data_IF_065779450691
#
_entry.id   IF_065779450691
#
_cell.length_a   1.000
_cell.length_b   1.000
_cell.length_c   1.000
_cell.angle_alpha   90.00
_cell.angle_beta   90.00
_cell.angle_gamma   90.00
#
_symmetry.space_group_name_H-M   'P 1'
#
loop_
_entity.id
_entity.type
_entity.pdbx_description
1 polymer ?
#
# COMPACT_ATOMS: atom_id res chain seq x y z
N UNK A 1 -65.03 30.14 58.95
CA UNK A 1 -65.37 29.76 60.48
C UNK A 1 -64.25 30.05 61.53
N UNK A 2 -64.26 31.20 62.06
CA UNK A 2 -63.53 31.18 63.44
C UNK A 2 -62.46 31.81 63.43
N UNK A 3 -61.89 32.97 63.26
CA UNK A 3 -61.42 33.46 65.37
C UNK A 3 -60.39 32.46 65.17
N UNK A 4 -59.03 32.73 66.20
CA UNK A 4 -58.67 34.55 67.07
C UNK A 4 -57.34 33.76 67.32
N UNK A 5 -56.30 34.91 66.82
CA UNK A 5 -55.91 36.19 68.01
C UNK A 5 -55.96 35.51 69.40
N UNK A 6 -54.12 35.88 69.18
CA UNK A 6 -54.37 36.56 70.70
C UNK A 6 -52.85 37.55 70.74
N UNK A 7 -53.20 38.47 71.85
CA UNK A 7 -52.17 39.95 71.74
C UNK A 7 -52.67 39.65 72.81
N UNK A 8 -51.32 39.54 73.96
CA UNK A 8 -51.14 40.88 75.29
C UNK A 8 -50.28 41.05 75.65
N UNK A 9 -49.85 41.99 76.43
CA UNK A 9 -50.09 43.80 76.27
C UNK A 9 -48.69 44.27 77.02
N UNK A 10 -49.04 45.83 77.43
CA UNK A 10 -48.35 46.91 77.72
C UNK A 10 -46.94 46.94 78.28
N UNK A 11 -46.77 47.93 78.62
CA UNK A 11 -47.15 48.98 78.91
C UNK A 11 -46.63 50.47 78.73
N UNK A 12 -47.97 51.35 78.28
CA UNK A 12 -47.79 53.31 77.89
C UNK A 12 -47.09 53.50 79.23
N UNK A 13 -46.25 54.68 78.85
CA UNK A 13 -46.16 55.83 79.72
C UNK A 13 -46.00 57.12 78.77
N UNK A 14 -46.86 57.83 79.01
CA UNK A 14 -47.11 59.37 78.14
C UNK A 14 -46.34 60.57 78.73
N UNK A 15 -45.68 60.97 77.76
CA UNK A 15 -45.54 62.83 78.05
C UNK A 15 -45.80 63.54 77.07
N UNK A 16 -46.59 64.37 76.90
CA UNK A 16 -47.19 65.18 75.97
C UNK A 16 -46.02 66.77 75.90
N UNK A 17 -45.42 66.83 74.85
CA UNK A 17 -45.01 68.24 74.83
C UNK A 17 -45.12 68.31 73.59
N UNK A 18 -45.86 69.61 72.95
CA UNK A 18 -45.84 70.15 71.79
C UNK A 18 -45.26 71.22 71.70
N UNK A 19 -44.72 71.11 69.76
CA UNK A 19 -43.54 72.34 69.55
C UNK A 19 -44.46 72.30 67.70
N UNK A 20 -44.98 73.42 68.03
CA UNK A 20 -45.05 73.54 66.46
C UNK A 20 -43.66 73.67 65.51
N UNK A 21 -43.87 73.49 64.23
CA UNK A 21 -42.97 73.95 62.74
C UNK A 21 -42.93 72.96 61.89
N UNK A 22 -43.59 74.00 60.85
CA UNK A 22 -42.87 73.78 59.48
C UNK A 22 -42.61 73.04 58.47
N UNK A 23 -43.67 72.79 57.65
CA UNK A 23 -43.39 72.60 56.16
C UNK A 23 -41.84 73.18 55.65
N UNK A 24 -41.11 71.88 55.60
CA UNK A 24 -39.79 72.40 54.48
C UNK A 24 -39.62 71.63 53.10
N UNK A 25 -40.61 72.14 52.18
CA UNK A 25 -39.92 71.95 50.96
C UNK A 25 -38.63 72.06 50.64
N UNK A 26 -37.64 71.70 50.86
CA UNK A 26 -36.46 71.46 51.04
C UNK A 26 -36.64 70.72 49.21
N UNK A 27 -36.41 71.51 48.14
CA UNK A 27 -36.00 70.84 46.81
C UNK A 27 -35.12 69.97 46.96
N UNK A 28 -34.91 69.09 46.67
CA UNK A 28 -33.88 67.98 46.67
C UNK A 28 -32.98 68.43 45.17
N UNK A 29 -31.93 68.79 45.98
CA UNK A 29 -30.84 68.75 44.63
C UNK A 29 -30.87 68.07 43.68
N UNK A 30 -31.27 67.96 42.13
CA UNK A 30 -31.32 67.10 41.30
C UNK A 30 -30.36 65.75 41.29
N UNK A 31 -30.53 64.57 41.67
CA UNK A 31 -29.92 63.45 41.72
C UNK A 31 -28.22 63.57 41.25
N UNK A 32 -28.43 63.79 39.87
CA UNK A 32 -27.00 64.16 38.89
C UNK A 32 -26.05 65.45 39.35
N UNK A 33 -26.39 65.95 40.31
CA UNK A 33 -25.52 67.13 40.77
C UNK A 33 -24.85 66.47 42.07
N UNK A 34 -24.85 65.61 42.30
CA UNK A 34 -24.13 65.05 43.54
C UNK A 34 -22.94 63.84 42.92
N UNK A 35 -21.99 63.73 43.76
CA UNK A 35 -20.94 63.19 43.77
C UNK A 35 -21.15 61.64 43.19
N UNK A 36 -21.58 61.07 43.79
CA UNK A 36 -22.13 59.75 44.24
C UNK A 36 -22.44 59.19 43.09
N UNK A 37 -23.43 59.95 42.37
CA UNK A 37 -24.34 59.65 41.09
C UNK A 37 -23.70 59.28 39.71
N UNK A 38 -22.51 60.09 39.65
CA UNK A 38 -21.52 60.33 38.69
C UNK A 38 -20.58 58.74 38.76
N UNK A 39 -20.52 58.68 40.26
CA UNK A 39 -19.95 57.33 40.80
C UNK A 39 -20.15 56.67 40.17
N UNK A 40 -21.82 56.22 40.30
CA UNK A 40 -22.49 54.95 39.86
C UNK A 40 -22.78 54.95 38.06
N UNK A 41 -22.40 55.92 37.70
CA UNK A 41 -22.67 56.11 35.88
C UNK A 41 -21.38 55.47 35.89
N UNK A 42 -20.20 56.07 35.88
CA UNK A 42 -18.94 55.79 35.53
C UNK A 42 -18.59 53.74 35.61
N UNK A 43 -18.91 53.67 36.98
CA UNK A 43 -19.02 52.19 37.27
C UNK A 43 -19.87 51.46 36.52
N UNK A 44 -21.39 51.74 36.16
CA UNK A 44 -22.16 51.12 35.19
C UNK A 44 -21.34 51.17 33.24
N UNK A 45 -20.64 52.14 33.53
CA UNK A 45 -20.31 52.17 31.95
C UNK A 45 -19.23 51.34 31.76
N UNK A 46 -18.44 51.25 33.08
CA UNK A 46 -17.00 50.38 33.11
C UNK A 46 -17.40 49.00 32.99
N UNK A 47 -18.67 48.95 33.68
CA UNK A 47 -19.05 47.21 33.97
C UNK A 47 -19.42 46.73 32.43
N UNK A 48 -20.14 48.14 31.46
CA UNK A 48 -20.93 47.70 30.25
C UNK A 48 -19.79 47.19 29.31
N UNK A 49 -18.49 48.02 29.49
CA UNK A 49 -17.42 47.71 28.40
C UNK A 49 -16.84 46.83 28.74
N UNK A 50 -16.41 46.01 30.17
CA UNK A 50 -15.88 44.83 30.59
C UNK A 50 -16.64 43.55 30.35
N UNK A 51 -18.14 43.87 30.05
CA UNK A 51 -19.22 42.97 29.59
C UNK A 51 -19.24 42.45 28.31
N UNK A 52 -18.81 43.37 27.33
CA UNK A 52 -18.69 43.68 26.06
C UNK A 52 -17.45 42.94 25.76
N UNK A 53 -16.27 43.84 26.41
CA UNK A 53 -14.91 42.92 26.14
C UNK A 53 -14.80 41.32 26.61
N UNK A 54 -15.86 40.74 27.87
CA UNK A 54 -15.81 39.23 28.55
C UNK A 54 -16.21 38.86 26.83
N UNK A 55 -17.41 39.15 26.48
CA UNK A 55 -18.21 38.82 25.73
C UNK A 55 -17.27 37.91 24.11
N UNK A 56 -16.50 39.35 24.16
CA UNK A 56 -15.57 39.19 22.45
C UNK A 56 -14.36 38.26 23.07
N UNK A 57 -13.92 38.51 23.74
CA UNK A 57 -12.53 37.33 24.44
C UNK A 57 -13.06 36.19 24.63
N UNK A 58 -14.37 35.66 25.64
CA UNK A 58 -14.53 34.51 25.71
C UNK A 58 -15.32 33.94 24.21
N UNK A 59 -15.93 34.54 23.43
CA UNK A 59 -16.24 34.19 22.04
C UNK A 59 -15.05 33.86 21.36
N UNK A 60 -14.02 34.49 21.30
CA UNK A 60 -12.94 34.29 20.25
C UNK A 60 -12.15 33.05 21.25
N UNK A 61 -12.59 32.84 22.39
CA UNK A 61 -11.65 31.58 23.11
C UNK A 61 -12.44 30.34 22.45
N UNK A 62 -13.71 30.82 22.61
CA UNK A 62 -14.40 29.44 22.11
C UNK A 62 -14.48 28.86 20.92
N UNK A 63 -14.22 30.05 19.83
CA UNK A 63 -13.58 29.73 18.26
C UNK A 63 -12.41 29.12 18.20
N UNK A 64 -11.44 29.57 18.80
CA UNK A 64 -10.39 29.31 18.73
C UNK A 64 -10.28 27.53 19.26
N UNK A 65 -10.80 27.09 20.24
CA UNK A 65 -10.50 25.99 20.89
C UNK A 65 -11.33 24.79 19.57
N UNK A 66 -12.56 25.24 18.66
CA UNK A 66 -12.84 24.73 17.92
C UNK A 66 -12.21 24.77 16.85
N UNK A 67 -11.35 25.62 16.63
CA UNK A 67 -10.83 25.28 15.51
C UNK A 67 -9.62 24.69 15.77
N UNK A 68 -8.83 24.30 16.90
CA UNK A 68 -7.84 23.55 17.06
C UNK A 68 -7.98 21.85 17.55
N UNK A 69 -9.35 21.85 17.65
CA UNK A 69 -10.36 20.80 17.84
C UNK A 69 -10.26 19.98 16.45
N UNK A 70 -10.93 20.72 15.56
CA UNK A 70 -11.37 20.04 14.81
C UNK A 70 -9.76 20.05 13.66
N UNK A 71 -8.89 20.90 13.50
CA UNK A 71 -7.53 20.63 12.88
C UNK A 71 -7.13 19.27 13.50
N UNK A 72 -6.73 19.13 14.94
CA UNK A 72 -6.15 18.00 15.49
C UNK A 72 -7.07 16.98 15.20
N UNK A 73 -8.35 16.57 15.22
CA UNK A 73 -8.85 15.24 14.55
C UNK A 73 -8.68 15.03 13.36
N UNK A 74 -8.63 15.82 12.36
CA UNK A 74 -8.75 15.71 10.86
C UNK A 74 -7.07 15.04 10.82
N UNK A 75 -6.47 15.87 11.30
CA UNK A 75 -5.38 15.50 11.43
C UNK A 75 -4.88 13.92 11.83
N UNK A 76 -5.39 13.48 12.71
CA UNK A 76 -5.67 12.21 13.96
C UNK A 76 -6.07 11.10 13.20
N UNK A 77 -6.99 11.50 12.54
CA UNK A 77 -8.21 10.60 11.48
C UNK A 77 -6.98 10.01 10.40
N UNK A 78 -6.32 11.22 9.67
CA UNK A 78 -5.69 11.18 8.31
C UNK A 78 -4.70 10.07 8.94
N UNK A 79 -3.87 10.46 9.80
CA UNK A 79 -2.71 9.59 10.61
C UNK A 79 -3.13 7.84 10.61
N UNK A 80 -4.52 7.91 11.31
CA UNK A 80 -5.44 6.64 11.32
C UNK A 80 -5.56 5.77 10.34
N UNK A 81 -5.63 6.83 8.90
CA UNK A 81 -6.07 6.13 7.98
C UNK A 81 -4.35 5.64 7.18
N UNK A 82 -3.38 6.40 7.05
CA UNK A 82 -2.49 6.33 7.11
C UNK A 82 -1.83 5.14 7.41
N UNK A 83 -1.90 4.33 8.84
CA UNK A 83 -1.60 3.21 9.45
C UNK A 83 -2.22 2.40 9.34
N UNK A 84 -3.36 2.10 8.86
CA UNK A 84 -4.05 1.45 7.68
C UNK A 84 -3.40 0.65 6.30
N UNK A 85 -3.10 1.74 6.00
CA UNK A 85 -2.55 1.87 4.62
C UNK A 85 -1.00 1.01 4.82
N UNK A 86 -0.70 1.57 5.55
CA UNK A 86 0.91 0.85 5.89
C UNK A 86 1.28 -0.46 6.23
N UNK A 87 -0.01 -1.03 6.85
CA UNK A 87 0.32 -2.51 7.08
C UNK A 87 -0.39 -3.29 5.96
N UNK A 88 -0.55 -2.68 4.40
CA UNK A 88 -1.08 -3.29 3.53
C UNK A 88 0.30 -3.21 2.34
N UNK A 89 1.40 -2.86 2.14
CA UNK A 89 2.51 -2.37 1.73
C UNK A 89 2.84 -3.82 1.55
N UNK A 90 2.77 -4.43 0.45
CA UNK A 90 3.23 -5.71 -0.31
C UNK A 90 4.23 -5.25 -1.49
N UNK A 91 3.97 -4.00 -2.91
CA UNK A 91 4.93 -3.94 -3.79
C UNK A 91 4.54 -2.40 -4.05
N UNK A 92 4.77 -1.97 -5.11
CA UNK A 92 4.65 -0.42 -5.51
C UNK A 92 3.50 0.16 -5.48
N UNK A 93 2.61 -0.37 -5.85
CA UNK A 93 1.16 -0.40 -5.68
C UNK A 93 0.27 0.32 -4.71
N UNK A 94 0.52 -0.78 -3.94
CA UNK A 94 -0.23 -0.81 -2.36
C UNK A 94 0.63 0.89 -2.18
N UNK A 95 2.01 0.53 -2.61
CA UNK A 95 2.55 1.66 -1.81
C UNK A 95 2.25 3.22 -2.02
N UNK A 96 2.17 3.08 -3.68
CA UNK A 96 1.49 4.60 -4.07
C UNK A 96 0.20 5.02 -3.52
N UNK A 97 -0.87 4.17 -3.08
CA UNK A 97 -1.86 4.68 -2.54
C UNK A 97 -1.79 5.00 -0.79
N UNK A 98 -0.51 4.96 -0.23
CA UNK A 98 0.29 4.96 1.07
C UNK A 98 0.92 6.50 0.63
N UNK A 99 1.38 6.67 -0.18
CA UNK A 99 2.39 8.16 -0.58
C UNK A 99 0.72 8.88 -0.85
N UNK A 100 0.33 8.56 -2.11
CA UNK A 100 -0.81 9.38 -2.03
C UNK A 100 -1.85 10.37 -0.74
N UNK A 101 -1.63 9.29 0.20
CA UNK A 101 -3.07 9.87 1.16
C UNK A 101 -1.79 10.47 2.19
N UNK A 102 -0.39 9.98 1.99
CA UNK A 102 0.90 11.09 2.91
C UNK A 102 1.00 12.70 2.14
N UNK A 103 0.66 12.98 1.08
CA UNK A 103 0.98 14.05 0.40
C UNK A 103 -0.87 14.75 0.54
N UNK A 104 -1.81 14.07 0.76
CA UNK A 104 -2.88 14.79 1.27
C UNK A 104 -2.87 15.04 2.60
N UNK A 105 -2.18 14.24 3.65
CA UNK A 105 -2.01 14.54 5.40
C UNK A 105 -0.89 15.83 5.39
N UNK A 106 0.07 15.79 4.34
CA UNK A 106 0.75 16.79 4.10
C UNK A 106 0.40 18.63 3.84
N UNK A 107 -0.70 18.40 2.74
CA UNK A 107 -1.41 19.79 2.05
C UNK A 107 -2.37 19.70 3.69
N UNK A 108 -3.12 19.08 4.58
CA UNK A 108 -3.98 19.11 5.01
C UNK A 108 -2.99 19.76 6.86
N UNK A 109 -2.00 19.64 7.05
CA UNK A 109 -1.17 20.12 7.90
C UNK A 109 -0.68 21.60 7.26
N UNK A 110 -0.70 21.93 6.23
CA UNK A 110 -0.34 23.20 5.64
C UNK A 110 -1.29 23.68 5.90
N UNK A 111 -2.47 23.14 5.41
CA UNK A 111 -4.01 24.28 5.85
C UNK A 111 -4.47 24.91 6.69
N UNK A 112 -4.12 23.48 7.95
CA UNK A 112 -4.37 23.98 9.63
C UNK A 112 -3.19 24.94 10.01
N UNK A 113 -2.17 24.48 9.63
CA UNK A 113 -1.02 25.77 9.86
C UNK A 113 -1.18 26.96 9.49
N UNK A 114 -1.80 27.61 8.08
CA UNK A 114 -2.63 28.54 7.74
C UNK A 114 -4.07 29.14 8.49
N UNK A 115 -4.76 28.11 9.31
CA UNK A 115 -5.58 28.44 9.91
C UNK A 115 -5.40 28.80 11.90
N UNK A 116 -4.22 28.22 11.89
CA UNK A 116 -3.69 28.34 13.28
C UNK A 116 -3.34 30.17 13.49
N UNK A 117 -2.44 30.41 12.52
CA UNK A 117 -1.72 31.77 12.23
C UNK A 117 -3.15 32.75 11.98
N UNK A 118 -4.36 32.37 11.79
CA UNK A 118 -5.54 33.43 12.40
C UNK A 118 -5.86 33.82 13.55
N UNK A 119 -5.77 33.08 14.67
CA UNK A 119 -6.12 32.84 15.90
C UNK A 119 -6.59 34.01 16.27
N UNK A 120 -7.36 34.25 17.28
CA UNK A 120 -7.32 36.02 18.03
C UNK A 120 -6.91 35.47 19.45
N UNK A 121 -6.13 36.52 19.77
CA UNK A 121 -6.07 36.20 21.24
C UNK A 121 -5.63 35.11 22.14
N UNK A 122 -4.50 34.35 20.95
CA UNK A 122 -3.55 33.22 21.04
C UNK A 122 -3.15 32.57 23.03
N UNK A 123 -4.23 31.87 23.42
CA UNK A 123 -3.93 31.10 24.55
C UNK A 123 -2.85 30.03 24.93
N UNK A 124 -2.25 29.63 25.69
CA UNK A 124 -1.19 28.57 25.85
C UNK A 124 -1.12 27.50 25.23
N UNK A 125 -2.27 26.99 25.02
CA UNK A 125 -2.92 25.64 24.12
C UNK A 125 -3.36 26.45 22.40
N UNK A 126 -3.50 27.79 22.24
CA UNK A 126 -2.85 28.21 20.94
C UNK A 126 -1.86 28.04 20.06
N UNK A 127 -0.67 28.72 21.49
CA UNK A 127 0.77 28.58 21.08
C UNK A 127 1.60 26.91 21.10
N UNK A 128 0.59 26.24 21.83
CA UNK A 128 1.34 24.36 21.70
C UNK A 128 0.96 23.97 20.49
N UNK A 129 0.02 24.29 20.12
CA UNK A 129 -0.67 24.19 19.02
C UNK A 129 -0.16 24.79 17.72
N UNK A 130 0.14 26.06 17.78
CA UNK A 130 1.35 26.10 16.99
C UNK A 130 2.79 25.90 17.04
N UNK A 131 3.25 25.02 17.85
CA UNK A 131 4.65 24.64 18.00
C UNK A 131 4.09 23.13 17.37
N UNK A 132 3.40 22.06 17.72
CA UNK A 132 3.19 20.86 17.18
C UNK A 132 2.81 20.94 15.80
N UNK A 133 2.10 21.90 15.47
CA UNK A 133 1.84 22.15 13.59
C UNK A 133 3.01 22.47 12.98
N UNK A 134 4.00 23.15 13.36
CA UNK A 134 5.32 23.49 12.59
C UNK A 134 6.45 22.36 12.94
N UNK A 135 6.17 22.08 13.96
CA UNK A 135 7.10 20.75 13.69
C UNK A 135 6.54 19.22 12.72
N UNK A 136 5.81 19.18 13.18
CA UNK A 136 4.68 18.18 12.38
C UNK A 136 4.55 18.22 10.73
N UNK A 137 4.64 19.76 10.53
CA UNK A 137 4.74 20.01 9.26
C UNK A 137 6.21 19.69 8.59
N UNK A 138 7.32 19.82 9.15
CA UNK A 138 8.25 19.97 8.82
C UNK A 138 8.74 18.86 8.60
N UNK A 139 8.38 17.07 9.75
CA UNK A 139 8.43 16.16 9.60
C UNK A 139 7.40 15.38 8.56
N UNK A 140 6.76 15.41 8.37
CA UNK A 140 5.20 15.59 7.06
C UNK A 140 5.75 16.05 5.74
N UNK A 141 6.30 17.19 5.76
CA UNK A 141 6.74 17.74 4.23
C UNK A 141 7.98 16.69 4.04
N UNK A 142 8.98 16.69 4.68
CA UNK A 142 10.01 15.76 4.22
C UNK A 142 9.72 14.23 3.96
N UNK A 143 8.38 13.49 5.10
CA UNK A 143 8.54 12.55 4.87
C UNK A 143 7.83 12.23 3.50
N UNK A 144 6.91 13.26 3.39
CA UNK A 144 6.31 12.87 1.65
C UNK A 144 7.39 13.40 0.40
N UNK A 145 8.28 14.20 0.49
CA UNK A 145 9.56 14.44 -0.10
C UNK A 145 10.66 12.76 -0.53
N UNK A 146 10.10 12.22 0.74
CA UNK A 146 11.49 10.75 0.50
C UNK A 146 9.88 10.04 0.25
N UNK A 147 8.53 9.99 0.22
CA UNK A 147 8.16 8.86 -0.52
C UNK A 147 7.99 8.96 -1.51
N UNK A 148 8.45 10.12 -2.40
CA UNK A 148 8.48 10.08 -4.10
C UNK A 148 9.11 9.54 -4.41
N UNK A 149 10.41 9.83 -3.66
CA UNK A 149 11.75 8.62 -3.52
C UNK A 149 12.28 7.47 -3.35
N UNK A 150 10.62 6.74 -2.91
CA UNK A 150 11.21 5.26 -1.87
C UNK A 150 12.18 4.65 -2.63
N UNK A 151 12.37 4.63 -3.60
CA UNK A 151 13.49 3.48 -4.16
C UNK A 151 15.06 3.84 -3.95
N UNK A 152 15.11 5.34 -3.67
CA UNK A 152 16.39 5.64 -3.09
C UNK A 152 16.23 6.36 -1.19
N UNK A 153 15.72 5.63 -0.92
CA UNK A 153 15.42 5.83 0.72
C UNK A 153 16.50 4.78 1.56
N UNK A 154 17.25 6.01 2.41
CA UNK A 154 18.52 4.79 2.88
C UNK A 154 18.00 5.33 4.81
N UNK A 155 18.85 4.29 5.06
CA UNK A 155 19.00 4.75 6.61
C UNK A 155 19.90 5.70 7.27
N UNK A 156 20.33 6.79 6.07
CA UNK A 156 20.96 7.58 6.44
C UNK A 156 19.58 8.69 6.47
N UNK A 157 18.64 8.62 5.33
CA UNK A 157 17.14 9.42 4.97
C UNK A 157 16.24 9.14 6.55
N UNK A 158 16.08 7.74 6.83
CA UNK A 158 15.58 7.14 8.48
C UNK A 158 16.12 8.04 9.57
N UNK A 159 17.54 7.93 9.50
CA UNK A 159 17.61 8.67 10.80
C UNK A 159 17.27 10.23 10.93
N UNK A 160 17.67 10.89 9.51
CA UNK A 160 17.21 12.74 9.34
C UNK A 160 15.90 12.51 9.30
N UNK A 161 15.06 11.81 9.25
CA UNK A 161 13.20 11.81 9.64
C UNK A 161 13.03 11.64 10.94
N UNK A 162 13.80 10.41 11.33
CA UNK A 162 13.63 10.37 12.84
C UNK A 162 14.06 11.66 13.95
N UNK A 163 15.02 12.42 13.50
CA UNK A 163 15.54 13.55 13.85
C UNK A 163 14.20 14.58 14.29
N UNK A 164 13.16 14.63 12.99
CA UNK A 164 12.23 15.81 12.65
C UNK A 164 10.73 14.70 13.60
N UNK A 165 10.98 13.86 13.75
CA UNK A 165 9.76 12.87 14.19
C UNK A 165 10.09 13.00 15.69
N UNK A 166 10.87 13.33 16.83
CA UNK A 166 10.87 13.42 17.65
C UNK A 166 10.60 14.72 18.55
N UNK A 167 10.95 15.84 17.70
CA UNK A 167 10.59 17.23 17.96
C UNK A 167 8.88 16.97 17.77
N UNK A 168 8.48 16.38 16.89
CA UNK A 168 7.10 16.68 16.80
C UNK A 168 6.32 15.73 17.39
N UNK A 169 6.59 14.40 18.07
CA UNK A 169 6.12 13.63 18.78
C UNK A 169 5.89 14.04 20.08
N UNK A 170 7.34 15.20 20.92
CA UNK A 170 7.31 15.73 21.92
C UNK A 170 5.86 16.85 21.76
N UNK A 171 6.07 17.89 21.02
CA UNK A 171 4.97 18.72 20.68
C UNK A 171 3.69 18.20 20.78
N UNK A 172 3.24 17.27 19.90
CA UNK A 172 1.82 17.10 19.83
C UNK A 172 1.56 16.38 21.54
N UNK A 173 2.61 15.72 22.51
CA UNK A 173 2.52 15.14 23.87
C UNK A 173 1.87 16.55 24.67
N UNK A 174 3.08 17.75 24.24
CA UNK A 174 2.79 18.52 25.39
C UNK A 174 1.09 19.59 24.78
N UNK A 175 0.79 19.69 23.46
CA UNK A 175 -0.44 20.01 23.56
C UNK A 175 -1.43 19.29 23.65
N UNK A 176 -1.11 18.15 23.24
CA UNK A 176 -2.25 17.26 24.50
C UNK A 176 -2.52 17.20 25.98
N UNK A 177 -1.37 17.83 26.40
CA UNK A 177 -0.94 18.01 27.90
C UNK A 177 -2.12 19.04 28.32
N UNK A 178 -1.70 20.10 27.75
CA UNK A 178 -2.21 21.73 28.13
C UNK A 178 -3.96 21.14 27.38
N UNK A 179 -3.96 20.77 26.37
CA UNK A 179 -5.53 20.92 25.61
C UNK A 179 -6.18 19.88 25.61
N UNK A 180 -6.80 19.45 27.24
CA UNK A 180 -7.11 18.69 27.68
C UNK A 180 -8.59 18.38 27.20
N UNK A 181 -9.47 19.91 26.30
CA UNK A 181 -10.56 19.43 25.59
C UNK A 181 -10.32 18.45 24.09
N UNK A 182 -9.21 18.19 23.87
CA UNK A 182 -8.94 17.41 22.26
C UNK A 182 -9.16 16.11 22.90
N UNK A 183 -10.27 15.39 22.42
CA UNK A 183 -10.59 13.82 22.64
C UNK A 183 -9.86 12.62 21.88
N UNK A 184 -9.40 13.28 20.69
CA UNK A 184 -8.66 12.22 19.50
C UNK A 184 -7.21 11.94 20.09
N UNK A 185 -6.73 10.35 20.25
CA UNK A 185 -5.43 10.51 20.41
C UNK A 185 -4.28 9.94 18.95
N UNK A 186 -3.63 10.74 18.85
CA UNK A 186 -2.32 10.50 17.85
C UNK A 186 -2.37 9.42 17.57
N UNK A 187 -2.47 8.29 16.22
CA UNK A 187 -1.58 6.79 16.81
C UNK A 187 -0.23 7.23 16.77
N UNK A 188 0.41 6.22 17.41
CA UNK A 188 1.90 6.60 17.61
C UNK A 188 2.56 5.89 16.16
N UNK A 189 2.18 5.75 15.09
CA UNK A 189 2.64 5.44 14.17
C UNK A 189 2.97 6.32 13.09
N UNK A 190 2.02 7.87 14.27
CA UNK A 190 2.10 9.27 13.29
C UNK A 190 3.37 9.61 13.27
N UNK A 191 4.22 8.91 14.02
CA UNK A 191 5.61 9.29 14.36
C UNK A 191 6.69 8.25 14.21
N UNK A 192 6.07 7.47 12.97
CA UNK A 192 6.98 6.34 12.73
C UNK A 192 7.06 6.23 11.37
N UNK A 193 6.70 7.16 10.49
CA UNK A 193 6.56 6.76 9.03
C UNK A 193 8.29 6.82 8.69
N UNK A 194 9.51 7.16 9.07
CA UNK A 194 10.62 6.67 8.47
C UNK A 194 10.50 5.47 8.23
N UNK A 195 10.43 4.58 9.62
CA UNK A 195 10.33 2.98 9.92
C UNK A 195 9.85 2.53 8.92
N UNK A 196 7.90 2.59 8.39
CA UNK A 196 6.96 2.33 7.39
C UNK A 196 8.24 2.74 5.75
N UNK A 197 8.48 3.74 5.70
CA UNK A 197 8.93 3.92 4.51
C UNK A 197 10.63 3.22 4.23
N UNK A 198 11.18 2.72 5.40
CA UNK A 198 12.44 1.93 5.41
C UNK A 198 12.21 0.28 4.81
N UNK A 199 10.85 0.04 5.74
CA UNK A 199 10.30 -0.91 5.27
C UNK A 199 9.77 -1.16 3.88
N UNK A 200 8.57 -0.51 3.46
CA UNK A 200 8.41 -0.23 2.01
C UNK A 200 9.68 -0.43 0.59
N UNK A 201 10.32 0.47 0.98
CA UNK A 201 12.02 0.43 -0.01
C UNK A 201 11.94 -1.31 0.05
N UNK A 202 12.30 -1.73 1.49
CA UNK A 202 12.95 -3.12 1.37
C UNK A 202 11.78 -4.53 0.24
N UNK A 203 10.55 -4.00 1.18
CA UNK A 203 9.68 -4.63 -0.17
C UNK A 203 9.23 -4.59 -1.40
N UNK A 204 9.00 -3.24 -1.91
CA UNK A 204 9.78 -3.07 -3.16
C UNK A 204 10.35 -3.82 -3.59
N UNK A 205 11.97 -3.12 -3.24
CA UNK A 205 12.66 -3.65 -4.29
C UNK A 205 12.86 -5.35 -4.20
N UNK A 206 12.41 -5.93 -3.21
CA UNK A 206 12.75 -7.40 -3.38
C UNK A 206 11.39 -7.88 -4.08
N UNK A 207 10.27 -7.61 -4.24
CA UNK A 207 9.03 -7.61 -4.84
C UNK A 207 9.47 -7.37 -6.59
N UNK A 208 9.97 -6.41 -7.10
CA UNK A 208 11.09 -6.36 -8.08
C UNK A 208 11.93 -7.36 -8.56
N UNK A 209 12.49 -7.62 -7.68
CA UNK A 209 13.74 -8.96 -8.02
C UNK A 209 13.38 -10.11 -8.50
N UNK A 210 11.94 -10.38 -7.31
CA UNK A 210 11.58 -11.66 -7.33
C UNK A 210 10.81 -11.70 -8.88
N UNK A 211 9.99 -10.58 -8.93
CA UNK A 211 9.42 -10.47 -10.81
C UNK A 211 10.17 -10.75 -11.71
N UNK A 212 11.64 -10.11 -11.51
CA UNK A 212 12.30 -10.01 -12.70
C UNK A 212 12.85 -11.56 -12.77
N UNK A 213 13.49 -12.46 -11.37
CA UNK A 213 14.36 -13.69 -11.35
C UNK A 213 12.55 -14.55 -12.18
N UNK A 214 11.87 -14.71 -11.95
CA UNK A 214 10.76 -15.47 -12.32
C UNK A 214 10.59 -15.15 -13.96
N UNK A 215 11.07 -13.65 -14.45
CA UNK A 215 11.06 -13.56 -15.86
C UNK A 215 12.14 -14.28 -16.42
N UNK A 216 13.12 -13.88 -16.07
CA UNK A 216 14.53 -14.52 -16.23
C UNK A 216 14.18 -16.04 -16.78
N UNK A 217 13.50 -16.89 -15.44
CA UNK A 217 13.62 -18.19 -15.22
C UNK A 217 12.43 -18.57 -16.69
N UNK A 218 11.25 -17.85 -16.77
CA UNK A 218 10.25 -18.48 -17.90
C UNK A 218 10.98 -18.34 -19.34
N UNK A 219 11.80 -17.14 -19.53
CA UNK A 219 12.92 -16.93 -20.66
C UNK A 219 13.55 -18.09 -21.05
N UNK A 220 14.12 -18.70 -20.16
CA UNK A 220 15.09 -19.65 -19.73
C UNK A 220 14.90 -20.95 -20.45
N UNK A 221 13.86 -20.96 -19.47
CA UNK A 221 12.70 -22.27 -20.13
C UNK A 221 12.12 -22.01 -21.45
N UNK A 222 11.94 -21.35 -22.04
CA UNK A 222 11.37 -21.41 -22.96
C UNK A 222 12.76 -21.33 -23.85
N UNK A 223 13.68 -21.16 -24.03
CA UNK A 223 15.22 -20.50 -24.93
C UNK A 223 15.28 -22.69 -24.53
N UNK A 224 15.56 -23.19 -23.63
CA UNK A 224 15.67 -24.45 -23.32
C UNK A 224 15.16 -25.26 -24.18
N UNK A 225 13.90 -25.24 -24.02
CA UNK A 225 12.55 -25.69 -24.53
C UNK A 225 12.76 -25.73 -26.17
N UNK A 226 12.92 -25.15 -26.73
CA UNK A 226 13.25 -24.61 -28.26
C UNK A 226 14.61 -25.44 -28.65
N UNK A 227 15.46 -25.39 -27.90
CA UNK A 227 16.78 -25.82 -28.17
C UNK A 227 16.59 -27.57 -27.95
N UNK A 228 16.19 -28.08 -27.13
CA UNK A 228 15.75 -28.91 -26.78
C UNK A 228 14.64 -30.00 -27.82
N UNK A 229 13.85 -29.57 -27.89
CA UNK A 229 12.55 -29.49 -29.69
C UNK A 229 13.52 -29.59 -30.50
N UNK A 230 14.31 -29.14 -30.99
CA UNK A 230 15.07 -29.01 -32.32
C UNK A 230 16.17 -30.24 -32.34
N UNK A 231 16.90 -30.61 -30.81
CA UNK A 231 17.50 -31.66 -30.74
C UNK A 231 16.74 -33.20 -30.82
N UNK A 232 15.63 -33.25 -30.75
CA UNK A 232 15.15 -34.20 -30.39
C UNK A 232 14.76 -34.53 -31.90
N UNK A 233 13.95 -33.40 -32.63
CA UNK A 233 13.76 -33.29 -33.93
C UNK A 233 14.80 -34.03 -34.91
N UNK A 234 15.94 -33.45 -34.46
CA UNK A 234 17.31 -34.07 -35.34
C UNK A 234 17.48 -35.77 -34.99
N UNK A 235 17.80 -35.86 -33.78
CA UNK A 235 17.97 -37.17 -33.75
C UNK A 235 16.71 -38.21 -34.38
N UNK A 236 15.43 -37.79 -34.16
CA UNK A 236 14.63 -38.79 -35.11
C UNK A 236 14.89 -38.32 -36.22
N UNK A 237 15.31 -37.53 -37.10
CA UNK A 237 15.60 -37.03 -38.27
C UNK A 237 16.70 -37.69 -38.70
N UNK A 238 18.31 -38.11 -37.99
CA UNK A 238 18.95 -38.60 -38.57
C UNK A 238 18.93 -40.14 -38.53
N UNK A 239 18.16 -40.87 -37.10
CA UNK A 239 17.70 -42.05 -36.57
C UNK A 239 16.63 -42.37 -38.77
N UNK A 240 15.74 -41.67 -38.64
CA UNK A 240 15.13 -42.22 -40.26
C UNK A 240 15.93 -41.90 -41.00
N UNK A 241 16.79 -40.84 -41.35
CA UNK A 241 17.86 -41.20 -42.58
C UNK A 241 18.61 -42.42 -42.53
N UNK A 242 19.09 -42.42 -41.71
CA UNK A 242 19.75 -44.14 -41.42
C UNK A 242 19.10 -45.52 -41.93
N UNK A 243 17.52 -45.04 -40.94
CA UNK A 243 16.78 -46.44 -41.63
C UNK A 243 16.53 -46.65 -43.00
N UNK A 244 16.30 -44.85 -43.74
CA UNK A 244 16.01 -45.44 -45.49
C UNK A 244 17.47 -45.56 -46.14
N UNK A 245 18.88 -45.33 -45.34
CA UNK A 245 19.80 -46.02 -46.14
C UNK A 245 19.62 -47.56 -45.68
N UNK A 246 19.43 -48.18 -44.87
CA UNK A 246 19.76 -49.27 -44.56
C UNK A 246 20.89 -49.73 -43.23
N UNK A 247 21.38 -48.91 -42.89
CA UNK A 247 22.59 -48.65 -42.03
C UNK A 247 22.42 -49.00 -40.72
N UNK A 248 22.59 -50.27 -39.98
CA UNK A 248 22.29 -50.55 -38.70
C UNK A 248 23.13 -49.90 -37.53
N UNK A 249 24.47 -49.84 -37.95
CA UNK A 249 25.11 -49.17 -36.76
C UNK A 249 25.30 -47.78 -36.55
N UNK A 250 24.87 -46.70 -38.00
CA UNK A 250 24.41 -44.94 -37.78
C UNK A 250 23.05 -45.54 -37.32
N UNK A 251 21.95 -46.27 -37.59
CA UNK A 251 20.50 -46.13 -36.74
C UNK A 251 21.21 -46.29 -34.92
N UNK A 252 22.08 -46.93 -34.82
CA UNK A 252 22.36 -47.62 -32.90
C UNK A 252 23.09 -46.46 -32.61
N UNK A 253 23.26 -45.28 -32.90
CA UNK A 253 24.00 -44.20 -32.61
C UNK A 253 22.79 -43.44 -31.74
N UNK A 254 21.58 -43.15 -32.75
CA UNK A 254 20.64 -42.28 -32.46
C UNK A 254 19.44 -43.25 -31.42
N UNK A 255 19.73 -44.22 -31.05
CA UNK A 255 18.79 -45.25 -29.94
C UNK A 255 19.40 -45.51 -28.86
N UNK A 256 18.55 -45.61 -27.51
CA UNK A 256 19.19 -45.96 -26.34
C UNK A 256 19.60 -47.66 -26.54
N UNK A 257 20.18 -48.14 -25.60
CA UNK A 257 20.90 -49.19 -25.47
C UNK A 257 20.00 -50.20 -24.97
N UNK A 258 19.21 -50.07 -24.80
CA UNK A 258 17.88 -50.88 -24.21
C UNK A 258 16.71 -51.07 -25.63
N UNK A 259 16.61 -49.76 -26.53
CA UNK A 259 16.00 -49.64 -27.27
C UNK A 259 16.36 -50.79 -28.71
N UNK A 260 17.80 -50.68 -28.85
CA UNK A 260 19.19 -51.42 -29.39
C UNK A 260 18.40 -52.70 -29.80
N UNK A 261 18.16 -53.20 -28.39
CA UNK A 261 18.23 -54.99 -28.09
C UNK A 261 16.91 -55.43 -28.50
N UNK A 262 15.66 -54.60 -28.34
CA UNK A 262 14.37 -54.71 -28.86
C UNK A 262 14.24 -54.59 -30.08
N UNK A 263 14.77 -53.97 -30.99
CA UNK A 263 14.87 -53.10 -32.38
C UNK A 263 14.93 -54.44 -33.42
N UNK A 264 13.91 -55.10 -34.17
CA UNK A 264 14.45 -55.84 -35.72
C UNK A 264 15.05 -55.21 -36.59
N UNK A 265 16.41 -55.36 -36.40
CA UNK A 265 17.53 -55.19 -37.11
C UNK A 265 17.57 -55.47 -38.90
N UNK A 266 16.28 -57.14 -38.66
CA UNK A 266 16.76 -57.48 -39.90
C UNK A 266 15.64 -56.75 -41.02
N UNK A 267 14.54 -56.10 -40.87
CA UNK A 267 14.08 -55.34 -41.94
C UNK A 267 14.57 -54.50 -42.23
N UNK A 268 16.08 -54.13 -42.06
CA UNK A 268 17.27 -53.01 -42.70
C UNK A 268 17.79 -53.56 -43.94
N UNK A 269 17.78 -55.41 -43.43
CA UNK A 269 18.22 -56.21 -45.08
C UNK A 269 17.62 -56.14 -46.20
N UNK A 270 18.27 -56.34 -47.37
CA UNK A 270 18.65 -56.25 -48.93
C UNK A 270 16.96 -57.18 -48.99
N UNK A 271 17.03 -58.40 -48.14
CA UNK A 271 15.78 -59.33 -48.46
C UNK A 271 15.02 -59.23 -48.03
N UNK A 272 14.73 -58.05 -46.89
CA UNK A 272 13.77 -57.56 -46.33
C UNK A 272 12.84 -56.46 -46.98
N UNK A 273 13.69 -55.52 -47.58
CA UNK A 273 13.33 -54.54 -48.61
C UNK A 273 13.31 -54.76 -50.10
N UNK A 274 13.23 -56.14 -50.93
CA UNK A 274 13.19 -56.51 -52.23
C UNK A 274 12.11 -56.37 -52.60
N UNK A 275 10.69 -55.96 -51.88
CA UNK A 275 9.53 -56.10 -52.36
C UNK A 275 9.01 -54.40 -52.76
N UNK A 276 9.53 -54.10 -51.57
CA UNK A 276 9.31 -52.22 -50.94
C UNK A 276 10.51 -52.01 -50.04
N UNK A 277 10.66 -50.27 -50.24
CA UNK A 277 11.77 -49.93 -49.49
C UNK A 277 11.30 -48.76 -49.28
N UNK A 278 11.63 -47.88 -48.33
CA UNK A 278 11.15 -46.68 -47.77
C UNK A 278 11.86 -45.59 -48.48
N UNK A 279 11.80 -44.53 -49.14
CA UNK A 279 12.38 -43.74 -50.53
C UNK A 279 12.73 -42.40 -49.60
N UNK A 280 11.76 -42.02 -48.51
CA UNK A 280 11.42 -40.37 -47.96
C UNK A 280 10.98 -40.86 -46.63
N UNK A 281 10.66 -39.24 -45.88
CA UNK A 281 10.04 -39.54 -44.60
C UNK A 281 9.90 -37.67 -44.20
N UNK A 282 8.70 -37.52 -43.81
CA UNK A 282 8.12 -35.92 -43.36
C UNK A 282 8.00 -36.06 -41.99
N UNK A 283 8.96 -35.57 -41.08
CA UNK A 283 8.28 -35.14 -39.87
C UNK A 283 7.14 -33.94 -39.82
N UNK A 284 6.15 -34.23 -39.14
CA UNK A 284 4.80 -33.63 -39.02
C UNK A 284 4.31 -33.02 -37.92
N UNK A 285 5.45 -33.76 -36.67
CA UNK A 285 5.04 -33.24 -35.18
C UNK A 285 5.87 -33.65 -34.16
N UNK A 286 6.52 -32.55 -33.81
CA UNK A 286 7.10 -32.67 -32.57
C UNK A 286 6.02 -32.14 -31.15
N UNK A 287 6.59 -33.41 -30.09
CA UNK A 287 5.69 -32.59 -28.92
C UNK A 287 6.42 -33.33 -27.85
N UNK A 288 6.66 -31.99 -26.97
CA UNK A 288 7.26 -32.65 -25.31
C UNK A 288 6.62 -33.17 -24.29
N UNK A 289 5.98 -34.18 -24.36
CA UNK A 289 5.84 -34.99 -23.26
C UNK A 289 5.76 -34.16 -21.54
N UNK A 290 7.28 -34.50 -21.43
CA UNK A 290 7.25 -33.92 -20.08
C UNK A 290 9.16 -33.86 -20.18
N UNK A 291 9.64 -32.62 -19.20
CA UNK A 291 11.19 -32.79 -19.49
C UNK A 291 11.83 -33.90 -19.57
N UNK A 292 12.68 -33.82 -20.41
CA UNK A 292 13.70 -34.49 -21.23
C UNK A 292 13.12 -35.43 -22.04
N UNK A 293 11.93 -35.49 -21.98
CA UNK A 293 11.10 -36.66 -23.18
C UNK A 293 10.17 -35.54 -24.41
N UNK A 294 10.63 -36.25 -25.63
CA UNK A 294 9.57 -35.82 -26.87
C UNK A 294 9.19 -36.99 -27.68
N UNK A 295 8.10 -36.70 -28.00
CA UNK A 295 7.49 -37.44 -28.84
C UNK A 295 7.50 -36.80 -29.95
N UNK A 296 8.11 -37.76 -31.54
CA UNK A 296 8.10 -36.85 -32.17
C UNK A 296 7.23 -37.96 -33.14
N UNK A 297 6.48 -37.43 -34.56
CA UNK A 297 5.44 -38.09 -34.93
C UNK A 297 6.24 -38.01 -36.58
N UNK A 298 6.69 -39.34 -37.70
CA UNK A 298 6.91 -38.41 -38.63
C UNK A 298 5.82 -39.61 -39.85
N UNK A 299 5.59 -39.18 -41.22
CA UNK A 299 5.24 -40.02 -42.21
C UNK A 299 6.40 -40.81 -42.86
N UNK A 300 6.63 -41.63 -43.41
CA UNK A 300 7.52 -42.32 -44.21
C UNK A 300 6.62 -43.23 -45.75
N UNK A 301 7.35 -42.64 -46.76
CA UNK A 301 7.02 -43.02 -48.01
C UNK A 301 7.82 -44.01 -48.23
N UNK A 302 6.65 -45.71 -48.73
CA UNK A 302 7.45 -46.79 -49.38
C UNK A 302 6.99 -46.98 -50.25
N UNK A 303 7.49 -47.66 -51.47
CA UNK A 303 7.77 -47.29 -52.77
C UNK A 303 8.19 -48.75 -53.03
N UNK A 304 7.29 -49.40 -54.49
CA UNK A 304 7.53 -50.85 -54.72
C UNK A 304 8.78 -50.59 -55.89
N UNK A 305 9.35 -52.10 -55.51
CA UNK A 305 10.78 -51.51 -56.57
C UNK A 305 10.36 -51.89 -58.12
N UNK A 306 9.14 -52.81 -58.26
CA UNK A 306 8.69 -52.57 -59.71
C UNK A 306 8.25 -51.53 -60.17
N UNK A 307 8.17 -50.28 -59.40
CA UNK A 307 7.61 -48.78 -59.64
C UNK A 307 6.10 -48.75 -59.57
N UNK A 308 5.25 -49.94 -59.25
CA UNK A 308 3.55 -49.66 -59.48
C UNK A 308 2.59 -48.68 -58.89
N UNK A 309 3.31 -48.40 -57.34
CA UNK A 309 2.56 -47.48 -56.22
C UNK A 309 3.56 -47.37 -55.44
N UNK A 310 2.73 -46.44 -54.66
CA UNK A 310 3.27 -46.00 -53.12
C UNK A 310 2.23 -45.95 -52.12
N UNK A 311 3.34 -46.15 -50.77
CA UNK A 311 2.11 -45.98 -49.72
C UNK A 311 2.79 -45.10 -48.50
N UNK A 312 2.06 -44.37 -47.25
CA UNK A 312 2.67 -44.13 -46.39
C UNK A 312 2.27 -44.77 -45.14
N UNK A 313 3.52 -44.72 -44.29
CA UNK A 313 3.19 -45.33 -42.84
C UNK A 313 3.50 -44.51 -41.71
N UNK A 314 2.83 -44.19 -40.89
CA UNK A 314 2.90 -43.33 -39.88
C UNK A 314 3.65 -43.83 -39.10
N UNK A 315 4.52 -43.22 -38.43
CA UNK A 315 5.76 -43.67 -36.91
C UNK A 315 5.47 -42.81 -36.18
N UNK A 316 5.76 -42.97 -35.08
CA UNK A 316 5.31 -42.35 -33.36
C UNK A 316 7.16 -42.35 -33.32
N UNK A 317 8.07 -41.55 -32.38
CA UNK A 317 9.12 -42.19 -31.84
C UNK A 317 9.17 -41.46 -30.73
N UNK A 318 9.82 -41.85 -29.31
CA UNK A 318 9.85 -41.54 -28.37
C UNK A 318 11.21 -40.99 -28.20
N UNK A 319 11.94 -39.73 -28.19
CA UNK A 319 13.21 -39.24 -27.86
C UNK A 319 12.95 -38.88 -26.16
N UNK A 320 13.83 -39.36 -25.73
CA UNK A 320 14.47 -39.07 -24.33
C UNK A 320 16.18 -38.36 -24.10
N UNK A 321 16.09 -37.78 -23.26
CA UNK A 321 17.62 -37.29 -22.85
C UNK A 321 18.53 -38.39 -21.91
N UNK A 322 19.05 -39.02 -22.93
CA UNK A 322 20.05 -40.06 -22.17
C UNK A 322 21.25 -38.62 -21.20
N UNK A 323 20.87 -39.01 -20.01
CA UNK A 323 21.97 -38.07 -19.00
C UNK A 323 23.24 -38.36 -18.69
N UNK A 324 23.30 -39.87 -19.23
CA UNK A 324 24.86 -40.72 -19.25
C UNK A 324 25.50 -39.74 -20.28
N UNK A 325 24.70 -40.12 -21.44
CA UNK A 325 25.59 -39.50 -22.80
C UNK A 325 25.51 -38.25 -23.35
N UNK A 326 24.62 -37.48 -22.09
CA UNK A 326 24.70 -35.95 -22.21
C UNK A 326 23.73 -35.76 -24.06
N UNK A 327 22.85 -36.57 -24.46
CA UNK A 327 22.10 -36.63 -26.04
C UNK A 327 21.28 -36.84 -25.75
N UNK A 328 20.03 -36.40 -27.03
CA UNK A 328 18.79 -37.10 -27.43
C UNK A 328 18.89 -38.48 -28.30
N UNK A 329 17.97 -39.45 -27.52
CA UNK A 329 18.16 -41.02 -28.18
C UNK A 329 16.70 -41.27 -28.70
N UNK A 330 16.56 -42.09 -29.41
CA UNK A 330 15.19 -42.74 -29.66
C UNK A 330 15.31 -43.64 -28.49
N UNK A 331 14.13 -43.70 -27.88
CA UNK A 331 13.97 -45.31 -26.69
C UNK A 331 12.98 -45.94 -27.17
N UNK A 332 11.59 -45.61 -28.10
CA UNK A 332 11.22 -46.34 -28.57
C UNK A 332 10.98 -46.07 -29.92
N UNK A 333 9.94 -46.63 -30.85
CA UNK A 333 9.17 -46.58 -32.21
C UNK A 333 8.20 -47.54 -32.48
N UNK A 334 6.65 -46.58 -32.67
CA UNK A 334 5.64 -47.15 -32.77
C UNK A 334 4.89 -47.11 -34.10
N UNK A 335 5.17 -48.13 -34.90
CA UNK A 335 4.00 -47.78 -36.29
C UNK A 335 2.57 -47.47 -35.70
N UNK A 336 1.76 -46.73 -36.70
CA UNK A 336 0.80 -46.17 -36.29
C UNK A 336 0.27 -45.96 -38.26
N UNK A 337 -1.51 -45.71 -38.01
CA UNK A 337 -1.99 -45.12 -39.10
C UNK A 337 -1.21 -44.07 -39.88
N UNK A 338 -1.62 -43.37 -41.12
CA UNK A 338 -0.45 -42.48 -41.16
C UNK A 338 -1.56 -41.25 -41.18
N UNK A 339 -0.62 -40.30 -40.16
CA UNK A 339 -1.00 -39.32 -39.38
C UNK A 339 -1.07 -37.84 -40.58
#
# INVERSE_FOLDING_TARGET
>A
MKEELTKTDKKNESTESGNKTKDNNKKSKPIYKKAWFWSIVLISVLAIILSIFAVVYFGAQSRNKQILSKGWFEIAEKNKALSQLAEKIENQETYDSYNSELKKLSALVDENKFASQKLQYKQIDAKKYDNFINEYQKYINQSASYADKIKEYTESDKEKLKVLSEPSKTAAAELKNEAKYLKDEMPSSAFSIQDILFEANKVILTSELSTKAKLLAEQAATAKDAIDKKAAENTAGNFLNAYLAGNAPLMRQYMTEAYQKEYDFNQLSPESRATTYPASFRILNNQKLEEGKYKVQANLLFKFRDGSSQYIVGYEMNVIYDTNQSKWLINSTKEGSSF
#
